data_IF_912002472068
#
_entry.id   IF_912002472068
#
_cell.length_a   1.000
_cell.length_b   1.000
_cell.length_c   1.000
_cell.angle_alpha   90.00
_cell.angle_beta   90.00
_cell.angle_gamma   90.00
#
_symmetry.space_group_name_H-M   'P 1'
#
loop_
_entity.id
_entity.type
_entity.pdbx_description
1 polymer ?
#
# COMPACT_ATOMS: atom_id res chain seq x y z
N UNK A 1 -14.85 -4.84 4.44
CA UNK A 1 -13.55 -5.96 4.62
C UNK A 1 -13.03 -6.23 3.02
N UNK A 2 -13.81 -7.56 2.58
CA UNK A 2 -13.45 -8.27 1.41
C UNK A 2 -13.29 -7.17 0.24
N UNK A 3 -13.80 -6.35 0.36
CA UNK A 3 -12.84 -5.58 -0.71
C UNK A 3 -11.34 -5.13 -1.12
N UNK A 4 -11.33 -4.45 0.11
CA UNK A 4 -9.91 -4.42 0.86
C UNK A 4 -8.80 -4.72 0.70
N UNK A 5 -9.23 -6.50 1.10
CA UNK A 5 -8.44 -7.52 0.65
C UNK A 5 -8.03 -7.51 -0.86
N UNK A 6 -9.28 -7.42 -1.75
CA UNK A 6 -8.83 -7.78 -2.66
C UNK A 6 -8.56 -6.64 -3.84
N UNK A 7 -8.46 -5.27 -3.40
CA UNK A 7 -7.19 -4.14 -3.90
C UNK A 7 -6.27 -4.00 -3.20
N UNK A 8 -5.44 -4.90 -2.78
CA UNK A 8 -4.32 -4.68 -1.71
C UNK A 8 -3.71 -6.22 -2.68
N UNK A 9 -4.38 -6.97 -3.15
CA UNK A 9 -3.48 -8.03 -3.33
C UNK A 9 -3.74 -7.68 -5.04
N UNK A 10 -4.50 -7.28 -5.75
CA UNK A 10 -4.51 -6.93 -7.47
C UNK A 10 -3.83 -5.60 -7.48
N UNK A 11 -3.02 -4.90 -6.28
CA UNK A 11 -2.41 -3.83 -6.74
C UNK A 11 -1.17 -4.13 -6.24
N UNK A 12 -0.78 -5.06 -5.53
CA UNK A 12 0.48 -5.85 -5.69
C UNK A 12 0.76 -7.25 -6.31
N UNK A 13 0.00 -7.89 -7.15
CA UNK A 13 -0.07 -9.36 -7.79
C UNK A 13 0.76 -8.39 -9.36
N UNK A 14 -0.45 -7.42 -9.70
CA UNK A 14 -0.40 -6.85 -11.43
C UNK A 14 1.16 -6.45 -11.28
N UNK A 15 1.27 -5.31 -10.36
CA UNK A 15 3.20 -4.56 -10.63
C UNK A 15 4.04 -5.80 -10.58
N UNK A 16 4.14 -6.71 -9.87
CA UNK A 16 4.73 -8.14 -9.25
C UNK A 16 5.06 -9.13 -10.43
N UNK A 17 3.85 -9.31 -11.05
CA UNK A 17 3.68 -10.13 -12.34
C UNK A 17 4.48 -9.37 -13.28
N UNK A 18 3.95 -7.94 -13.73
CA UNK A 18 4.63 -6.69 -14.73
C UNK A 18 6.24 -6.80 -14.58
N UNK A 19 7.07 -6.78 -13.01
CA UNK A 19 7.84 -7.31 -12.96
C UNK A 19 8.80 -8.30 -13.24
N UNK A 20 7.86 -9.65 -12.71
CA UNK A 20 8.31 -10.88 -13.11
C UNK A 20 8.76 -10.94 -14.34
N UNK A 21 8.15 -10.81 -15.40
CA UNK A 21 7.85 -10.72 -17.11
C UNK A 21 9.21 -10.46 -17.50
N UNK A 22 9.23 -8.95 -17.19
CA UNK A 22 10.07 -7.83 -18.15
C UNK A 22 11.13 -8.51 -17.38
N UNK A 23 11.96 -8.82 -16.17
CA UNK A 23 12.94 -8.45 -15.70
C UNK A 23 13.73 -10.27 -15.56
N UNK A 24 12.38 -11.27 -16.33
CA UNK A 24 12.64 -12.57 -16.37
C UNK A 24 12.81 -13.43 -14.94
N UNK A 25 11.84 -12.74 -13.69
CA UNK A 25 12.61 -12.99 -12.54
C UNK A 25 12.05 -15.10 -12.41
N UNK A 26 12.85 -15.54 -11.84
CA UNK A 26 12.72 -17.24 -11.11
C UNK A 26 12.35 -17.05 -9.87
N UNK A 27 10.92 -17.80 -9.86
CA UNK A 27 10.53 -17.49 -8.09
C UNK A 27 10.69 -18.32 -8.03
N UNK A 28 11.67 -19.22 -6.30
CA UNK A 28 12.15 -20.48 -5.42
C UNK A 28 11.39 -20.07 -4.06
N UNK A 29 10.93 -20.86 -3.37
CA UNK A 29 10.45 -21.08 -2.46
C UNK A 29 12.41 -20.58 -1.48
N UNK A 30 12.10 -19.59 -0.47
CA UNK A 30 13.25 -19.49 0.12
C UNK A 30 13.43 -20.55 0.81
N UNK A 31 14.75 -20.99 0.68
CA UNK A 31 15.70 -22.02 1.84
C UNK A 31 15.35 -21.78 3.45
N UNK A 32 15.46 -20.15 3.68
CA UNK A 32 15.05 -20.02 5.19
C UNK A 32 13.53 -19.97 5.72
N UNK A 33 12.92 -19.77 4.12
CA UNK A 33 11.48 -19.88 5.34
C UNK A 33 10.99 -20.49 6.21
N UNK A 34 10.45 -19.84 6.82
CA UNK A 34 9.81 -20.19 8.46
C UNK A 34 8.80 -19.57 8.41
N UNK A 35 7.98 -21.31 8.72
CA UNK A 35 6.29 -20.55 9.78
C UNK A 35 6.66 -19.64 10.66
N UNK A 36 7.26 -19.30 11.68
CA UNK A 36 7.59 -18.72 13.09
C UNK A 36 7.90 -17.99 13.02
N UNK A 37 8.66 -17.18 11.57
CA UNK A 37 9.14 -15.83 11.12
C UNK A 37 8.20 -15.62 10.46
N UNK A 38 7.15 -16.19 9.78
CA UNK A 38 6.11 -15.63 8.89
C UNK A 38 5.12 -15.04 10.10
N UNK A 39 4.90 -15.74 11.32
CA UNK A 39 3.51 -15.65 12.14
C UNK A 39 4.23 -14.39 12.83
N UNK A 40 5.48 -14.08 13.07
CA UNK A 40 6.07 -13.05 13.41
C UNK A 40 6.00 -11.72 12.97
N UNK A 41 6.40 -11.72 11.77
CA UNK A 41 6.00 -11.00 10.59
C UNK A 41 4.38 -10.27 10.31
N UNK A 42 3.26 -11.71 10.43
CA UNK A 42 2.45 -11.31 10.93
C UNK A 42 1.92 -10.28 11.35
N UNK A 43 2.30 -10.66 12.86
CA UNK A 43 2.07 -9.78 13.74
C UNK A 43 2.08 -8.57 13.54
N UNK A 44 3.96 -8.28 13.41
CA UNK A 44 5.01 -7.18 13.18
C UNK A 44 3.84 -6.32 12.28
N UNK A 45 3.44 -6.70 11.33
CA UNK A 45 3.38 -6.00 10.58
C UNK A 45 1.47 -5.38 10.84
N UNK A 46 0.87 -6.29 11.21
CA UNK A 46 -0.61 -6.03 11.88
C UNK A 46 -0.05 -4.66 13.16
N UNK A 47 0.66 -4.81 14.04
CA UNK A 47 0.98 -3.99 15.32
C UNK A 47 1.05 -2.98 14.28
N UNK A 48 2.38 -2.64 13.67
CA UNK A 48 2.75 -1.88 12.68
C UNK A 48 1.83 -1.04 12.21
N UNK A 49 0.84 -1.66 11.15
CA UNK A 49 -0.58 -1.08 10.75
C UNK A 49 -0.90 -0.50 11.39
N UNK A 50 -2.00 -1.35 12.42
CA UNK A 50 -2.57 -0.43 13.41
C UNK A 50 -2.58 0.64 14.13
N UNK A 51 -1.37 0.98 14.58
CA UNK A 51 -0.49 2.25 15.07
C UNK A 51 -0.89 3.14 13.59
N UNK A 52 -0.47 3.22 12.82
CA UNK A 52 -0.30 4.14 11.72
C UNK A 52 -1.82 4.58 11.51
N UNK A 53 -2.52 3.67 11.13
CA UNK A 53 -3.97 3.58 10.93
C UNK A 53 -4.48 4.44 11.71
N UNK A 54 -4.56 3.83 13.14
CA UNK A 54 -5.28 4.39 14.52
C UNK A 54 -4.19 6.55 14.53
N UNK A 55 -3.22 6.43 14.17
CA UNK A 55 -2.38 7.74 14.28
C UNK A 55 -3.39 8.56 13.16
N UNK A 56 -2.91 8.35 11.82
CA UNK A 56 -3.40 8.83 10.70
C UNK A 56 -5.07 9.06 10.62
N UNK A 57 -5.67 8.35 10.44
CA UNK A 57 -6.78 8.34 10.24
C UNK A 57 -7.97 8.17 11.50
N UNK A 58 -7.68 7.42 12.62
CA UNK A 58 -8.47 7.57 14.21
C UNK A 58 -8.18 8.98 14.76
N UNK A 59 -6.62 9.42 14.86
CA UNK A 59 -6.90 10.35 15.63
C UNK A 59 -6.61 11.82 14.36
N UNK A 60 -5.58 11.83 13.74
CA UNK A 60 -5.10 13.24 12.84
C UNK A 60 -6.62 13.37 11.58
N UNK A 61 -7.02 12.49 10.87
CA UNK A 61 -7.82 13.00 9.92
C UNK A 61 -8.97 13.20 10.63
N UNK A 62 -9.51 12.34 11.47
CA UNK A 62 -10.70 12.45 12.32
C UNK A 62 -11.06 13.94 13.00
N UNK A 63 -10.22 14.39 13.68
CA UNK A 63 -9.75 15.51 13.94
C UNK A 63 -9.82 16.74 12.85
N UNK A 64 -9.21 16.73 11.83
CA UNK A 64 -9.32 17.84 11.20
C UNK A 64 -10.05 18.08 10.28
N UNK A 65 -11.48 16.57 9.95
CA UNK A 65 -12.06 16.89 9.42
C UNK A 65 -13.26 17.46 10.37
N UNK A 66 -13.04 17.78 11.47
CA UNK A 66 -14.01 18.66 12.43
C UNK A 66 -14.35 20.23 11.58
N UNK A 67 -12.78 20.76 11.66
CA UNK A 67 -12.19 21.79 11.51
C UNK A 67 -12.65 22.37 9.90
N UNK A 68 -12.79 21.34 8.88
CA UNK A 68 -11.86 21.65 7.43
C UNK A 68 -12.61 20.89 6.66
N UNK A 69 -12.75 21.33 5.17
CA UNK A 69 -13.64 20.02 4.11
C UNK A 69 -12.98 18.83 4.75
N UNK A 70 -13.75 18.08 3.65
CA UNK A 70 -12.95 16.52 4.25
C UNK A 70 -11.63 16.19 3.24
N UNK A 71 -11.86 16.94 1.83
CA UNK A 71 -11.07 17.17 0.93
C UNK A 71 -9.68 17.64 1.94
N UNK A 72 -9.48 18.90 2.10
CA UNK A 72 -8.78 19.46 3.09
C UNK A 72 -7.63 18.19 4.00
N UNK A 73 -8.71 17.66 4.36
CA UNK A 73 -8.39 16.83 6.07
C UNK A 73 -7.60 15.61 4.92
N UNK A 74 -8.14 15.05 3.96
CA UNK A 74 -7.60 13.95 3.77
C UNK A 74 -6.12 14.27 2.92
N UNK A 75 -6.23 15.44 2.32
CA UNK A 75 -4.30 15.70 1.70
C UNK A 75 -3.64 16.03 3.28
N UNK A 76 -4.12 16.57 3.90
CA UNK A 76 -2.96 17.00 5.25
C UNK A 76 -2.60 15.59 5.67
N UNK A 77 -3.91 14.51 6.06
CA UNK A 77 -3.29 13.28 6.42
C UNK A 77 -2.67 12.64 5.66
N UNK A 78 -2.64 12.62 4.53
CA UNK A 78 -1.64 12.19 3.46
C UNK A 78 -0.55 12.67 3.67
N UNK A 79 -0.11 14.16 3.38
CA UNK A 79 0.60 14.48 3.35
C UNK A 79 1.74 14.16 4.65
N UNK A 80 1.25 14.05 5.89
CA UNK A 80 1.52 13.99 7.01
C UNK A 80 2.08 12.32 7.13
N UNK A 81 1.34 11.57 7.14
CA UNK A 81 1.81 10.11 6.52
C UNK A 81 3.00 10.06 5.50
N UNK A 82 3.32 10.64 4.60
CA UNK A 82 4.17 10.37 3.68
C UNK A 82 5.86 11.49 4.40
N UNK A 83 5.76 12.16 4.85
CA UNK A 83 6.31 12.88 5.63
C UNK A 83 6.99 12.11 6.81
N UNK A 84 5.96 11.04 7.67
CA UNK A 84 6.30 10.55 8.36
C UNK A 84 7.33 9.16 7.92
N UNK A 85 6.99 9.12 6.89
CA UNK A 85 7.99 7.60 6.05
C UNK A 85 9.43 8.33 5.37
N UNK A 86 9.73 9.74 5.58
CA UNK A 86 11.23 10.21 5.82
C UNK A 86 11.74 9.65 7.13
N UNK A 87 11.24 9.67 8.12
CA UNK A 87 11.49 9.46 9.93
C UNK A 87 12.12 7.87 9.91
N UNK A 88 10.54 7.23 9.48
CA UNK A 88 10.43 5.63 10.29
C UNK A 88 10.83 5.02 8.72
N UNK A 89 11.37 5.30 8.07
CA UNK A 89 12.60 4.59 6.98
C UNK A 89 13.78 5.27 6.89
N UNK A 90 13.72 5.84 7.77
CA UNK A 90 15.48 6.74 7.77
C UNK A 90 16.09 7.10 6.54
N UNK A 91 14.73 8.11 5.72
CA UNK A 91 15.16 8.21 4.32
C UNK A 91 15.66 10.16 4.71
N UNK A 92 15.18 10.80 5.80
CA UNK A 92 15.51 12.42 6.07
C UNK A 92 16.93 12.57 6.04
N UNK A 93 17.19 13.49 5.02
CA UNK A 93 18.70 13.72 4.74
C UNK A 93 19.42 13.03 3.39
N UNK A 94 19.01 11.98 3.21
CA UNK A 94 18.89 10.96 1.36
C UNK A 94 19.06 11.38 0.19
N UNK A 95 18.96 13.34 0.07
CA UNK A 95 18.79 14.03 -0.90
C UNK A 95 17.32 13.81 -1.61
N UNK A 96 17.18 14.91 -2.32
CA UNK A 96 15.40 15.63 -2.97
C UNK A 96 15.00 14.00 -3.47
N UNK A 97 15.45 13.58 -4.12
CA UNK A 97 14.97 12.52 -5.07
C UNK A 97 14.43 11.15 -4.26
N UNK A 98 15.51 10.75 -3.50
CA UNK A 98 14.81 9.61 -2.66
C UNK A 98 13.82 9.61 -1.70
N UNK A 99 13.71 11.26 -1.68
CA UNK A 99 12.99 11.95 -0.19
C UNK A 99 11.42 11.81 -1.19
N UNK A 100 11.50 12.53 -2.00
CA UNK A 100 10.24 12.87 -3.12
C UNK A 100 9.58 11.63 -3.78
N UNK A 101 10.79 10.82 -4.03
CA UNK A 101 10.28 9.65 -4.48
C UNK A 101 9.15 8.77 -3.01
N UNK A 102 10.35 8.62 -1.67
CA UNK A 102 9.30 8.09 -0.51
C UNK A 102 8.04 8.63 -0.79
N UNK A 103 8.12 10.16 -0.32
CA UNK A 103 6.64 10.82 0.33
C UNK A 103 5.69 10.33 -0.87
N UNK A 104 5.96 10.59 -1.82
CA UNK A 104 5.08 10.32 -3.27
C UNK A 104 4.66 8.85 -3.19
N UNK A 105 5.23 7.98 -2.77
CA UNK A 105 4.77 6.43 -2.84
C UNK A 105 3.98 6.79 -1.44
N UNK A 106 4.35 6.68 -0.47
CA UNK A 106 3.96 6.42 0.94
C UNK A 106 2.63 7.44 0.78
N UNK A 107 2.62 8.68 0.78
CA UNK A 107 1.26 9.66 0.77
C UNK A 107 0.85 9.62 -0.41
N UNK A 108 0.78 8.79 -1.39
CA UNK A 108 -0.02 8.42 -2.69
C UNK A 108 -0.67 7.43 -1.81
N UNK A 109 -0.19 6.23 -1.24
CA UNK A 109 -0.93 5.40 -0.65
C UNK A 109 -1.63 5.82 0.76
N UNK A 110 -1.34 6.69 1.69
CA UNK A 110 -1.66 7.32 2.17
C UNK A 110 -2.99 8.34 1.95
N UNK A 111 -3.13 8.56 0.90
CA UNK A 111 -4.12 9.23 0.21
C UNK A 111 -5.40 8.59 0.17
N UNK A 112 -5.22 7.34 -0.43
CA UNK A 112 -6.41 5.85 -0.83
C UNK A 112 -6.93 5.23 0.48
N UNK A 113 -5.76 5.27 1.66
CA UNK A 113 -6.42 5.06 2.89
C UNK A 113 -7.42 6.26 3.43
N UNK A 114 -6.77 7.57 3.31
CA UNK A 114 -7.92 8.13 3.56
C UNK A 114 -8.99 8.55 3.59
N UNK A 115 -8.88 8.44 1.91
CA UNK A 115 -10.53 8.51 1.07
C UNK A 115 -11.32 7.49 1.54
N UNK A 116 -10.40 6.08 1.22
CA UNK A 116 -11.67 4.75 2.06
C UNK A 116 -12.19 5.08 3.57
N UNK A 117 -11.61 5.85 4.59
CA UNK A 117 -12.21 6.22 5.50
C UNK A 117 -12.97 7.21 5.52
N UNK A 118 -12.85 8.00 4.55
CA UNK A 118 -13.71 9.31 4.75
C UNK A 118 -14.82 8.66 4.32
N UNK A 119 -14.98 7.67 3.01
CA UNK A 119 -16.21 7.29 3.00
C UNK A 119 -17.04 6.18 3.26
N UNK A 120 -16.25 5.67 4.22
CA UNK A 120 -16.94 3.94 5.01
C UNK A 120 -17.07 4.91 6.22
N UNK A 121 -16.70 5.79 6.72
CA UNK A 121 -15.97 5.91 8.59
C UNK A 121 -15.92 4.68 9.22
N UNK A 122 -14.96 3.84 8.96
CA UNK A 122 -14.49 2.79 9.05
C UNK A 122 -12.84 2.67 9.28
N UNK A 123 -12.43 2.43 10.30
CA UNK A 123 -10.61 2.31 9.74
C UNK A 123 -10.52 0.58 9.63
N UNK A 124 -11.79 -0.28 9.55
CA UNK A 124 -11.40 -1.52 9.35
C UNK A 124 -11.24 -1.72 8.07
N UNK A 125 -11.80 -0.78 6.93
CA UNK A 125 -11.00 -0.70 5.30
C UNK A 125 -9.83 -0.17 5.17
N UNK A 126 -9.13 0.73 5.55
CA UNK A 126 -7.88 1.25 4.96
C UNK A 126 -7.07 0.10 5.93
N UNK A 127 -6.96 -0.37 7.08
CA UNK A 127 -6.23 -1.49 8.34
C UNK A 127 -6.02 -2.42 6.84
N UNK A 128 -7.08 -3.27 6.85
CA UNK A 128 -6.94 -4.44 5.75
C UNK A 128 -6.38 -4.41 4.42
N UNK A 129 -6.87 -3.30 3.90
CA UNK A 129 -6.07 -2.62 2.62
C UNK A 129 -4.27 -2.35 3.07
N UNK A 130 -4.26 -1.87 3.92
CA UNK A 130 -2.73 -1.53 3.95
C UNK A 130 -1.86 -3.04 4.64
N UNK A 131 -2.76 -3.53 5.43
CA UNK A 131 -1.93 -4.88 5.96
C UNK A 131 -1.94 -5.61 5.05
N UNK A 132 -3.15 -5.97 4.13
CA UNK A 132 -2.35 -6.96 2.72
C UNK A 132 -1.02 -6.25 1.89
N UNK A 133 -0.97 -5.25 1.78
CA UNK A 133 0.13 -4.39 1.58
C UNK A 133 1.42 -5.04 2.02
N UNK A 134 1.37 -4.62 2.91
CA UNK A 134 2.99 -4.83 4.14
C UNK A 134 3.42 -6.60 4.26
N UNK A 135 2.15 -6.91 4.09
CA UNK A 135 1.96 -8.64 4.65
C UNK A 135 2.82 -9.16 2.85
N UNK A 136 1.61 -8.46 2.24
CA UNK A 136 2.11 -9.41 1.18
C UNK A 136 3.88 -9.48 0.38
N UNK A 137 4.41 -7.60 0.83
CA UNK A 137 5.14 -7.57 0.09
C UNK A 137 6.35 -7.92 1.17
N UNK A 138 6.27 -8.71 2.27
CA UNK A 138 7.42 -9.34 2.93
C UNK A 138 6.77 -10.84 2.59
N UNK A 139 6.23 -11.19 1.85
CA UNK A 139 6.29 -12.70 1.15
C UNK A 139 7.01 -12.75 0.50
N UNK A 140 7.35 -12.44 -0.80
CA UNK A 140 7.33 -11.86 -2.17
C UNK A 140 8.50 -10.97 -2.36
N UNK A 141 8.88 -9.73 -1.54
CA UNK A 141 10.21 -8.54 -1.84
C UNK A 141 11.00 -8.76 -0.48
N UNK A 142 12.13 -8.45 -0.53
CA UNK A 142 13.08 -7.97 0.77
C UNK A 142 12.53 -6.66 1.42
N UNK A 143 11.30 -6.87 2.49
CA UNK A 143 10.37 -6.00 2.95
C UNK A 143 10.66 -6.15 4.19
N UNK A 144 11.61 -4.67 4.68
CA UNK A 144 12.10 -4.58 6.32
C UNK A 144 10.36 -4.49 7.15
N UNK A 145 11.02 -5.41 8.68
CA UNK A 145 12.47 -5.66 9.13
C UNK A 145 12.58 -7.31 8.85
N UNK A 146 12.01 -8.03 8.30
CA UNK A 146 12.34 -9.35 7.80
C UNK A 146 12.97 -9.72 6.60
N UNK A 147 12.66 -9.16 5.77
CA UNK A 147 13.47 -9.72 4.48
C UNK A 147 12.52 -10.33 3.42
N UNK A 148 13.08 -11.52 2.72
CA UNK A 148 12.28 -12.02 1.53
C UNK A 148 11.99 -13.61 2.75
N UNK A 149 10.96 -13.80 2.91
CA UNK A 149 10.25 -14.65 3.95
C UNK A 149 9.92 -16.06 3.35
N UNK A 150 9.02 -15.89 2.10
CA UNK A 150 8.34 -16.84 1.74
C UNK A 150 8.92 -17.61 -0.30
N UNK A 151 9.39 -16.56 -0.46
CA UNK A 151 9.59 -16.39 -2.35
C UNK A 151 11.64 -15.38 -2.10
N UNK A 152 11.96 -16.26 -2.59
CA UNK A 152 13.44 -15.67 -2.96
C UNK A 152 13.24 -15.70 -4.74
N UNK A 153 13.68 -14.28 -5.26
CA UNK A 153 13.74 -13.57 -6.54
C UNK A 153 15.07 -13.75 -7.16
N UNK A 154 15.42 -14.65 -8.32
CA UNK A 154 16.54 -14.74 -9.28
C UNK A 154 15.87 -13.41 -10.19
N UNK A 155 16.69 -12.93 -10.63
CA UNK A 155 16.78 -11.72 -11.63
C UNK A 155 17.23 -12.56 -12.68
N UNK A 156 16.93 -12.53 -13.93
CA UNK A 156 17.84 -13.24 -14.96
C UNK A 156 18.26 -12.13 -16.61
N UNK A 157 17.16 -10.86 -15.99
CA UNK A 157 17.72 -10.32 -17.04
C UNK A 157 18.16 -8.66 -16.17
N UNK A 158 19.23 -7.80 -16.10
CA UNK A 158 19.72 -6.93 -15.74
C UNK A 158 18.97 -5.26 -16.64
N UNK A 159 18.42 -4.67 -16.41
CA UNK A 159 18.38 -3.21 -17.61
C UNK A 159 19.07 -2.07 -16.68
N UNK A 160 19.25 -1.41 -17.73
CA UNK A 160 19.99 0.15 -17.06
C UNK A 160 19.26 0.97 -16.28
N UNK A 161 20.47 1.68 -15.01
CA UNK A 161 19.44 2.46 -13.84
C UNK A 161 17.99 2.95 -14.53
N UNK A 162 18.14 3.73 -15.36
CA UNK A 162 16.93 4.82 -15.60
C UNK A 162 15.83 3.77 -15.88
N UNK A 163 15.66 2.68 -16.56
CA UNK A 163 14.98 1.82 -16.83
C UNK A 163 14.11 1.30 -15.61
N UNK A 164 14.99 0.21 -14.83
CA UNK A 164 15.15 -0.34 -13.19
C UNK A 164 14.22 0.76 -12.74
N UNK A 165 14.77 2.28 -12.47
CA UNK A 165 13.39 2.96 -12.08
C UNK A 165 12.19 3.42 -12.47
N UNK A 166 12.03 3.47 -13.55
CA UNK A 166 10.76 3.73 -14.61
C UNK A 166 10.04 2.39 -14.47
N UNK A 167 10.54 1.04 -14.07
CA UNK A 167 9.44 0.26 -13.90
C UNK A 167 9.19 0.15 -12.75
N UNK A 168 10.12 0.81 -11.37
CA UNK A 168 9.70 0.54 -10.56
C UNK A 168 9.10 1.67 -9.64
N UNK A 169 8.87 2.86 -10.39
CA UNK A 169 8.23 4.10 -9.94
C UNK A 169 6.32 3.71 -10.48
N UNK A 170 6.83 3.14 -12.25
CA UNK A 170 5.89 2.84 -12.49
C UNK A 170 5.14 1.83 -12.11
N UNK A 171 5.32 0.80 -11.59
CA UNK A 171 4.72 -0.43 -10.72
C UNK A 171 3.91 0.42 -9.53
N UNK A 172 4.89 1.23 -9.06
CA UNK A 172 3.94 1.95 -7.66
C UNK A 172 3.21 2.47 -7.93
N UNK A 173 2.85 3.74 -8.76
CA UNK A 173 2.45 4.46 -9.77
C UNK A 173 0.87 3.40 -9.38
N UNK A 174 1.05 2.28 -10.57
CA UNK A 174 0.09 1.40 -11.26
C UNK A 174 -0.74 0.71 -9.74
N UNK A 175 0.17 0.42 -9.06
CA UNK A 175 -0.79 -0.22 -7.58
C UNK A 175 -1.60 1.25 -6.78
N UNK A 176 -0.90 2.23 -6.61
CA UNK A 176 -1.77 3.49 -6.66
C UNK A 176 -3.49 3.94 -7.50
N UNK A 177 -3.15 3.49 -8.45
CA UNK A 177 -4.27 3.46 -9.64
C UNK A 177 -5.52 2.56 -9.23
N UNK A 178 -4.84 1.06 -8.98
CA UNK A 178 -5.51 0.41 -8.82
C UNK A 178 -6.48 -0.16 -7.84
N UNK A 179 -5.64 0.58 -7.01
CA UNK A 179 -6.24 0.68 -5.30
C UNK A 179 -7.69 2.14 -5.41
N UNK A 180 -7.20 3.12 -5.90
CA UNK A 180 -8.15 4.22 -6.04
C UNK A 180 -9.25 3.81 -6.88
N UNK A 181 -8.86 3.27 -8.49
CA UNK A 181 -10.02 3.12 -9.64
C UNK A 181 -10.87 1.69 -9.06
N UNK A 182 -10.39 1.08 -8.35
CA UNK A 182 -11.23 -0.24 -7.96
C UNK A 182 -12.21 0.12 -6.78
N UNK A 183 -11.40 0.88 -5.79
CA UNK A 183 -11.90 1.59 -4.70
C UNK A 183 -13.30 2.48 -5.23
N UNK A 184 -13.33 3.32 -6.06
CA UNK A 184 -14.29 3.90 -6.49
C UNK A 184 -15.30 3.34 -7.25
N UNK A 185 -14.98 2.18 -8.31
CA UNK A 185 -15.82 1.48 -8.72
C UNK A 185 -16.81 0.71 -8.01
N UNK A 186 -15.97 0.07 -6.81
CA UNK A 186 -16.39 -0.34 -5.61
C UNK A 186 -17.89 0.65 -4.73
N UNK A 187 -17.37 2.25 -4.69
CA UNK A 187 -18.25 2.87 -4.27
C UNK A 187 -19.66 3.41 -5.34
N UNK A 188 -18.84 3.48 -6.54
CA UNK A 188 -20.37 3.64 -7.50
C UNK A 188 -21.17 2.27 -7.76
N UNK A 189 -20.96 0.63 -7.68
CA UNK A 189 -21.18 -0.02 -7.29
C UNK A 189 -22.51 -0.19 -6.32
N UNK A 190 -22.41 0.20 -5.13
CA UNK A 190 -22.35 0.22 -4.10
C UNK A 190 -23.98 1.27 -3.74
N UNK A 191 -23.48 2.59 -4.33
CA UNK A 191 -24.39 3.42 -4.76
C UNK A 191 -25.77 3.19 -5.79
N UNK A 192 -25.83 2.44 -6.53
CA UNK A 192 -26.66 1.79 -6.98
C UNK A 192 -27.66 0.64 -6.53
N UNK A 193 -28.26 0.81 -5.43
CA UNK A 193 -29.59 0.13 -5.09
C UNK A 193 -30.12 -0.24 -5.94
N UNK A 194 -30.98 -1.49 -6.25
CA UNK A 194 -31.58 -1.97 -6.31
C UNK A 194 -33.30 -1.03 -7.37
N UNK A 195 -33.61 -0.95 -7.89
CA UNK A 195 -33.89 -0.06 -8.80
C UNK A 195 -34.69 -0.91 -9.48
N UNK A 196 -33.90 -1.46 -10.06
CA UNK A 196 -34.57 -2.77 -11.33
C UNK A 196 -34.73 -4.43 -10.89
N UNK A 197 -35.34 -4.18 -9.42
CA UNK A 197 -36.00 -5.40 -8.96
C UNK A 197 -37.74 -5.68 -8.36
N UNK A 198 -38.05 -4.10 -8.92
CA UNK A 198 -39.47 -3.92 -9.54
C UNK A 198 -40.06 -3.34 -10.31
N UNK A 199 -39.81 -3.93 -11.22
CA UNK A 199 -40.36 -4.16 -12.93
C UNK A 199 -40.63 -5.29 -13.48
#
# INVERSE_FOLDING_TARGET
MGVGLILALLAFAIPLITKTLIYNIEWSFSDSANFTDTIKAFYFYFNSVLFEELLFRGALLSLIIYFTSSRTAILISATAFGIYHWFSYGMFGNGLVPMAYIFLLTGGMGLIWAYMYSKTNSIVLPVVAHLGWNFQSALFLDYQPFGQLLFKSTINRELPELADFGIQAGGDILSILLMLGGFKYYQHKKRKPVINQLS
#
